data_IF_314047202950
#
_entry.id   IF_314047202950
#
_cell.length_a   1.000
_cell.length_b   1.000
_cell.length_c   1.000
_cell.angle_alpha   90.00
_cell.angle_beta   90.00
_cell.angle_gamma   90.00
#
_symmetry.space_group_name_H-M   'P 1'
#
loop_
_entity.id
_entity.type
_entity.pdbx_description
1 polymer ?
#
# COMPACT_ATOMS: atom_id res chain seq x y z
N UNK A 1 65.22 -25.57 -52.50
CA UNK A 1 65.22 -24.59 -53.74
C UNK A 1 64.63 -23.46 -52.96
N UNK A 2 64.68 -21.88 -52.39
CA UNK A 2 63.88 -20.96 -52.94
C UNK A 2 61.91 -21.28 -52.63
N UNK A 3 61.15 -20.86 -51.74
CA UNK A 3 60.95 -19.17 -51.67
C UNK A 3 59.46 -19.77 -52.40
N UNK A 4 58.47 -18.96 -51.50
CA UNK A 4 57.84 -17.70 -51.02
C UNK A 4 56.72 -17.09 -51.11
N UNK A 5 56.01 -17.55 -49.76
CA UNK A 5 54.14 -16.89 -50.01
C UNK A 5 53.92 -17.16 -48.60
N UNK A 6 53.77 -15.52 -48.13
CA UNK A 6 52.34 -15.04 -47.24
C UNK A 6 51.59 -15.77 -46.99
N UNK A 7 50.66 -15.08 -45.90
CA UNK A 7 50.49 -14.28 -45.34
C UNK A 7 49.76 -14.59 -43.42
N UNK A 8 50.67 -14.06 -42.53
CA UNK A 8 49.52 -13.51 -41.38
C UNK A 8 48.38 -14.37 -40.54
N UNK A 9 48.88 -14.61 -38.92
CA UNK A 9 47.54 -14.05 -38.04
C UNK A 9 48.21 -13.20 -37.21
N UNK A 10 47.70 -12.31 -36.37
CA UNK A 10 47.81 -11.34 -35.33
C UNK A 10 47.21 -11.94 -34.00
N UNK A 11 48.40 -11.68 -33.23
CA UNK A 11 47.82 -11.86 -32.13
C UNK A 11 47.89 -10.94 -31.51
N UNK A 12 46.77 -10.36 -30.51
CA UNK A 12 46.78 -9.36 -29.79
C UNK A 12 47.25 -9.61 -28.17
N UNK A 13 47.82 -8.87 -27.21
CA UNK A 13 47.83 -9.55 -25.80
C UNK A 13 47.43 -7.86 -25.03
N UNK A 14 46.53 -8.84 -24.29
CA UNK A 14 46.71 -8.19 -22.49
C UNK A 14 46.47 -6.75 -22.43
N UNK A 15 45.44 -6.21 -21.77
CA UNK A 15 45.51 -5.00 -20.94
C UNK A 15 44.47 -5.00 -19.61
N UNK A 16 44.31 -5.94 -18.44
CA UNK A 16 43.70 -5.47 -17.62
C UNK A 16 43.46 -4.19 -16.98
N UNK A 17 41.90 -3.71 -17.00
CA UNK A 17 41.71 -2.60 -16.40
C UNK A 17 41.24 -2.87 -14.93
N UNK A 18 42.20 -2.68 -13.77
CA UNK A 18 41.40 -2.72 -12.51
C UNK A 18 39.83 -1.54 -12.79
N UNK A 19 38.98 -1.87 -12.87
CA UNK A 19 37.34 -1.00 -11.94
C UNK A 19 37.80 -0.33 -10.53
N UNK A 20 38.21 0.76 -10.42
CA UNK A 20 38.12 1.02 -9.07
C UNK A 20 36.35 1.66 -9.06
N UNK A 21 35.63 0.70 -7.68
CA UNK A 21 34.55 0.73 -6.90
C UNK A 21 34.84 2.87 -6.99
N UNK A 22 33.84 3.53 -7.33
CA UNK A 22 33.61 4.50 -6.91
C UNK A 22 32.00 3.94 -6.42
N UNK A 23 32.48 4.63 -4.68
CA UNK A 23 31.66 4.96 -3.44
C UNK A 23 30.83 6.13 -3.99
N UNK A 24 29.59 6.34 -4.15
CA UNK A 24 29.08 7.86 -4.36
C UNK A 24 28.65 8.10 -2.92
N UNK A 25 29.59 9.25 -2.39
CA UNK A 25 29.33 9.20 -1.15
C UNK A 25 27.95 9.95 -1.53
N UNK A 26 26.84 9.71 -0.48
CA UNK A 26 25.90 10.32 0.19
C UNK A 26 25.90 11.31 -0.11
N UNK A 27 24.63 12.66 -0.92
CA UNK A 27 24.68 14.53 -0.59
C UNK A 27 24.96 15.17 0.85
N UNK A 28 25.30 15.66 0.60
CA UNK A 28 25.49 16.24 2.27
C UNK A 28 24.47 17.08 2.46
N UNK A 29 23.71 16.86 3.85
CA UNK A 29 22.55 16.82 4.23
C UNK A 29 21.43 15.65 4.26
N UNK A 30 21.49 14.93 3.82
CA UNK A 30 20.72 13.30 4.19
C UNK A 30 21.41 12.93 5.70
N UNK A 31 19.56 12.81 6.56
CA UNK A 31 20.27 12.05 7.75
C UNK A 31 20.72 10.87 7.56
N UNK A 32 21.98 10.40 8.64
CA UNK A 32 22.02 9.10 8.65
C UNK A 32 20.94 7.97 9.22
N UNK A 33 21.19 6.90 8.73
CA UNK A 33 20.02 5.48 8.86
C UNK A 33 19.98 5.79 10.54
N UNK A 34 20.89 5.90 11.20
CA UNK A 34 20.87 6.11 12.55
C UNK A 34 19.93 7.22 13.11
N UNK A 35 20.17 8.09 12.67
CA UNK A 35 19.32 9.61 12.68
C UNK A 35 17.88 9.25 12.73
N UNK A 36 17.64 8.70 11.27
CA UNK A 36 16.19 8.24 10.85
C UNK A 36 15.83 7.77 12.01
N UNK A 37 16.43 6.71 12.41
CA UNK A 37 15.94 5.31 13.31
C UNK A 37 15.27 5.83 14.63
N UNK A 38 16.71 6.43 15.44
CA UNK A 38 16.32 7.84 16.40
C UNK A 38 15.23 8.51 16.49
N UNK A 39 14.94 9.70 15.47
CA UNK A 39 13.93 10.52 15.17
C UNK A 39 12.74 9.63 15.21
N UNK A 40 12.35 8.86 14.53
CA UNK A 40 11.25 7.58 14.61
C UNK A 40 10.84 7.23 15.74
N UNK A 41 11.55 6.45 16.57
CA UNK A 41 11.59 6.01 18.05
C UNK A 41 10.98 7.33 18.84
N UNK A 42 11.28 8.22 18.71
CA UNK A 42 10.96 9.85 19.70
C UNK A 42 9.51 9.76 19.19
N UNK A 43 9.09 10.18 17.65
CA UNK A 43 7.94 10.17 17.01
C UNK A 43 6.69 9.53 17.85
N UNK A 44 7.65 8.34 17.74
CA UNK A 44 6.70 7.16 18.02
C UNK A 44 6.39 7.25 19.78
N UNK A 45 7.27 7.60 20.59
CA UNK A 45 7.10 7.49 22.40
C UNK A 45 5.92 8.60 22.15
N UNK A 46 6.30 9.80 21.27
CA UNK A 46 5.32 11.00 21.65
C UNK A 46 3.97 10.80 21.30
N UNK A 47 3.64 9.91 19.91
CA UNK A 47 2.67 9.26 19.94
C UNK A 47 1.80 8.26 20.71
N UNK A 48 2.55 7.81 21.06
CA UNK A 48 2.30 6.63 22.90
C UNK A 48 1.90 7.77 23.80
N UNK A 49 2.29 8.91 24.29
CA UNK A 49 2.31 9.61 25.03
C UNK A 49 0.38 10.00 25.01
N UNK A 50 -0.63 10.07 25.90
CA UNK A 50 -1.38 10.22 26.38
C UNK A 50 -1.67 11.84 26.03
N UNK A 51 -0.92 12.67 27.32
CA UNK A 51 -0.49 14.34 27.33
C UNK A 51 -0.20 14.95 26.23
N UNK A 52 0.35 13.72 25.04
CA UNK A 52 0.57 14.41 23.34
C UNK A 52 -0.51 15.03 22.78
N UNK A 53 -1.54 14.76 23.02
CA UNK A 53 -3.05 15.02 22.06
C UNK A 53 -3.63 16.16 22.66
N UNK A 54 -4.25 16.74 22.05
CA UNK A 54 -5.23 17.95 22.51
C UNK A 54 -6.44 17.51 23.41
N UNK A 55 -6.55 16.68 23.23
CA UNK A 55 -7.86 16.06 24.12
C UNK A 55 -7.72 15.07 24.94
N UNK A 56 -6.29 15.42 25.62
CA UNK A 56 -5.98 14.33 26.27
C UNK A 56 -6.76 12.70 26.67
N UNK A 57 -6.57 11.66 25.85
CA UNK A 57 -6.63 10.60 25.84
C UNK A 57 -6.38 9.80 27.24
N UNK A 58 -7.45 9.03 27.71
CA UNK A 58 -7.06 8.41 29.07
C UNK A 58 -5.79 7.64 28.81
N UNK A 59 -5.72 7.00 27.77
CA UNK A 59 -4.92 6.14 27.10
C UNK A 59 -4.67 5.71 25.90
N UNK A 60 -2.93 5.32 24.76
CA UNK A 60 -3.34 5.56 23.93
C UNK A 60 -3.05 3.94 23.50
N UNK A 61 -3.15 3.58 22.50
CA UNK A 61 -2.79 1.90 22.36
C UNK A 61 -1.97 2.21 20.63
N UNK A 62 -0.99 1.59 20.56
CA UNK A 62 -0.68 1.27 18.94
C UNK A 62 -0.76 0.42 18.82
N UNK A 63 -1.21 0.03 17.40
CA UNK A 63 -1.30 -0.83 16.79
C UNK A 63 -0.29 -0.71 15.34
N UNK A 64 0.37 -1.77 15.06
CA UNK A 64 1.20 -1.92 13.83
C UNK A 64 1.04 -2.78 12.22
N UNK A 65 0.47 -2.11 11.75
CA UNK A 65 0.65 -2.86 10.43
C UNK A 65 1.52 -2.97 9.51
N UNK A 66 1.41 -3.47 8.49
CA UNK A 66 2.76 -3.83 7.10
C UNK A 66 3.38 -2.38 7.31
N UNK A 67 2.88 -1.43 7.22
CA UNK A 67 2.86 -0.03 6.29
C UNK A 67 2.58 1.08 7.05
N UNK A 68 1.93 0.95 8.49
CA UNK A 68 1.67 2.47 9.57
C UNK A 68 1.59 1.77 10.56
N UNK A 69 1.54 2.85 11.22
CA UNK A 69 1.59 2.97 12.63
C UNK A 69 0.26 3.78 13.06
N UNK A 70 -0.80 2.79 13.88
CA UNK A 70 -2.16 3.31 14.09
C UNK A 70 -2.07 3.41 15.84
N UNK A 71 -2.59 4.49 15.77
CA UNK A 71 -2.36 5.16 17.04
C UNK A 71 -3.83 5.22 17.51
N UNK A 72 -4.47 4.63 18.56
CA UNK A 72 -5.87 4.84 18.84
C UNK A 72 -6.17 5.70 20.65
N UNK A 73 -6.36 6.56 19.87
CA UNK A 73 -6.67 8.04 21.29
C UNK A 73 -7.97 8.64 21.09
N UNK A 74 -8.81 7.37 21.72
CA UNK A 74 -10.27 8.28 22.08
C UNK A 74 -10.77 9.16 22.14
N UNK A 75 -11.69 9.74 21.17
CA UNK A 75 -12.33 8.90 20.91
C UNK A 75 -11.88 8.93 19.31
N UNK A 76 -10.52 9.39 18.45
CA UNK A 76 -9.87 9.42 17.70
C UNK A 76 -8.91 8.76 17.56
N UNK A 77 -8.45 8.39 16.10
CA UNK A 77 -7.23 7.45 15.75
C UNK A 77 -6.05 7.99 14.88
N UNK A 78 -5.09 7.98 15.15
CA UNK A 78 -4.15 8.10 14.32
C UNK A 78 -3.40 8.14 13.29
N UNK A 79 -3.29 7.46 12.27
CA UNK A 79 -2.52 6.67 11.54
C UNK A 79 -1.26 7.61 10.77
N UNK A 80 -0.12 6.54 10.59
CA UNK A 80 0.72 7.36 10.55
C UNK A 80 2.10 6.69 9.51
N UNK A 81 1.85 7.18 8.61
CA UNK A 81 2.71 5.97 7.16
C UNK A 81 4.00 5.68 8.08
N UNK A 82 4.44 4.67 7.60
CA UNK A 82 6.16 3.78 8.02
C UNK A 82 6.97 4.37 6.44
N UNK A 83 7.98 4.74 7.44
CA UNK A 83 9.18 5.58 6.14
C UNK A 83 10.36 4.45 4.85
N UNK A 84 8.97 3.89 4.08
CA UNK A 84 9.30 2.37 3.35
C UNK A 84 9.33 2.41 1.99
N UNK A 85 9.88 1.69 0.91
CA UNK A 85 9.88 1.56 -0.25
C UNK A 85 9.85 0.29 -0.64
N UNK A 86 8.67 -0.05 -0.98
CA UNK A 86 8.17 -1.69 -1.07
C UNK A 86 8.09 -2.08 -2.84
N UNK A 87 8.70 -1.06 -3.76
CA UNK A 87 8.40 -1.51 -5.42
C UNK A 87 7.06 -0.88 -5.47
N UNK A 88 5.74 -1.48 -4.86
CA UNK A 88 4.27 -1.17 -5.19
C UNK A 88 3.70 0.07 -4.42
N UNK A 89 4.83 0.33 -3.13
CA UNK A 89 4.45 1.87 -2.74
C UNK A 89 5.64 1.99 -2.46
N UNK A 90 5.58 3.67 -2.10
CA UNK A 90 6.50 4.74 -1.67
C UNK A 90 6.42 5.72 -1.00
N UNK A 91 6.52 5.59 0.23
CA UNK A 91 7.16 6.54 1.70
C UNK A 91 7.98 7.28 1.81
N UNK A 92 8.53 6.86 1.32
CA UNK A 92 10.20 7.11 1.71
C UNK A 92 10.33 8.89 1.77
N UNK A 93 9.80 9.51 1.27
CA UNK A 93 9.34 11.21 1.66
C UNK A 93 8.38 11.14 2.60
N UNK A 94 8.66 13.04 2.99
CA UNK A 94 7.89 13.26 3.97
C UNK A 94 6.44 13.95 2.73
N UNK A 95 6.67 14.13 1.73
CA UNK A 95 5.94 14.69 0.74
C UNK A 95 5.15 13.58 0.34
N UNK A 96 5.62 12.51 -0.57
CA UNK A 96 4.59 11.22 -0.52
C UNK A 96 3.92 10.58 0.37
N UNK A 97 4.42 10.91 1.89
CA UNK A 97 3.05 10.22 2.70
C UNK A 97 2.22 11.46 3.22
N UNK A 98 2.16 12.60 2.91
CA UNK A 98 1.24 13.70 2.70
C UNK A 98 0.40 13.59 1.68
N UNK A 99 0.89 13.10 0.55
CA UNK A 99 0.28 12.74 -0.69
C UNK A 99 -0.60 11.27 -0.53
N UNK A 100 0.01 10.49 -0.11
CA UNK A 100 -1.08 8.96 0.22
C UNK A 100 -1.66 9.08 1.81
N UNK A 101 -1.65 10.68 2.71
CA UNK A 101 -2.20 10.94 3.63
C UNK A 101 -3.60 11.76 2.99
N UNK A 102 -3.55 12.31 2.00
CA UNK A 102 -4.04 12.76 1.40
C UNK A 102 -5.45 11.82 0.18
N UNK A 103 -4.86 11.09 -0.22
CA UNK A 103 -5.28 9.82 -1.09
C UNK A 103 -6.31 9.02 -0.13
N UNK A 104 -5.53 8.28 1.19
CA UNK A 104 -5.93 8.00 2.00
C UNK A 104 -7.99 8.72 2.25
N UNK A 105 -7.29 9.38 2.68
CA UNK A 105 -8.55 10.21 3.25
C UNK A 105 -9.45 10.45 2.10
N UNK A 106 -8.97 10.80 0.86
CA UNK A 106 -10.70 11.27 -0.16
C UNK A 106 -10.97 10.01 -0.57
N UNK A 107 -10.10 8.83 -0.74
CA UNK A 107 -10.52 7.75 -1.04
C UNK A 107 -11.95 7.08 -0.30
N UNK A 108 -11.60 6.77 0.81
CA UNK A 108 -11.95 6.03 2.36
C UNK A 108 -13.17 7.09 2.05
N UNK A 109 -13.28 8.07 2.34
CA UNK A 109 -14.79 9.27 2.43
C UNK A 109 -16.17 8.97 1.62
N UNK A 110 -15.82 8.09 0.08
CA UNK A 110 -16.40 7.79 -0.37
C UNK A 110 -17.58 6.71 -0.06
N UNK A 111 -17.14 5.83 0.60
CA UNK A 111 -17.73 5.09 1.97
C UNK A 111 -18.04 5.07 3.32
N UNK A 112 -17.28 6.00 3.86
CA UNK A 112 -17.50 6.22 5.15
C UNK A 112 -17.01 7.78 5.36
N UNK A 113 -17.88 8.59 4.86
CA UNK A 113 -17.42 9.97 5.38
C UNK A 113 -16.84 10.62 6.60
N UNK A 114 -18.11 10.70 7.35
CA UNK A 114 -17.79 10.72 9.21
C UNK A 114 -16.49 10.18 9.63
N UNK A 115 -15.66 9.08 9.18
CA UNK A 115 -15.23 8.91 9.65
C UNK A 115 -13.53 9.06 9.38
N UNK A 116 -13.12 9.33 8.28
CA UNK A 116 -11.81 9.76 7.87
C UNK A 116 -12.27 11.72 8.33
N UNK A 117 -11.63 12.55 9.35
CA UNK A 117 -11.55 13.54 9.83
C UNK A 117 -10.80 14.47 9.09
N UNK A 118 -9.48 14.16 8.72
CA UNK A 118 -8.47 14.92 8.00
C UNK A 118 -6.90 14.39 8.10
N UNK A 119 -6.24 15.42 7.51
CA UNK A 119 -4.55 14.94 7.16
C UNK A 119 -4.07 16.17 8.24
N UNK A 120 -3.81 15.35 9.50
CA UNK A 120 -2.89 16.89 10.86
C UNK A 120 -1.20 16.84 10.70
N UNK A 121 -0.71 17.11 10.18
CA UNK A 121 0.62 17.72 10.30
C UNK A 121 1.34 17.62 11.98
N UNK A 122 2.02 16.88 11.93
CA UNK A 122 2.49 16.61 13.37
C UNK A 122 4.07 17.31 13.33
N UNK A 123 4.49 18.34 13.91
CA UNK A 123 5.71 19.33 13.70
C UNK A 123 6.56 18.58 15.00
N UNK A 124 7.99 19.28 14.76
CA UNK A 124 8.97 19.26 15.38
C UNK A 124 9.98 20.45 15.49
N UNK A 125 10.41 20.89 16.98
CA UNK A 125 10.98 21.76 17.24
C UNK A 125 11.79 21.61 18.90
N UNK A 126 12.74 22.54 19.26
CA UNK A 126 13.63 22.34 19.93
C UNK A 126 12.99 22.01 21.49
N UNK A 127 12.10 21.88 21.26
CA UNK A 127 10.95 20.66 22.74
C UNK A 127 10.58 19.77 22.27
N UNK A 128 10.66 19.24 20.95
CA UNK A 128 10.27 17.79 20.62
C UNK A 128 9.09 18.09 20.11
N UNK A 129 8.35 16.90 19.93
CA UNK A 129 7.30 16.99 19.03
C UNK A 129 5.82 17.10 19.22
N UNK A 130 4.97 18.11 18.62
CA UNK A 130 4.08 18.61 18.99
C UNK A 130 2.71 18.40 17.86
N UNK A 131 1.59 18.24 17.79
CA UNK A 131 0.12 18.61 16.66
C UNK A 131 0.00 20.78 16.65
N UNK A 132 0.74 21.15 17.77
CA UNK A 132 0.85 22.79 17.30
C UNK A 132 1.73 23.26 16.56
N UNK A 133 1.28 23.83 15.43
CA UNK A 133 1.95 24.68 14.57
C UNK A 133 3.41 25.43 14.96
N UNK A 134 4.54 24.60 15.74
CA UNK A 134 5.88 24.81 15.89
C UNK A 134 7.32 24.14 15.48
N UNK A 135 7.62 24.88 15.25
CA UNK A 135 8.39 24.44 14.57
C UNK A 135 8.67 24.01 12.98
N UNK A 136 9.04 23.03 12.45
CA UNK A 136 8.83 22.10 10.82
C UNK A 136 8.02 20.78 11.44
N UNK A 137 7.69 20.79 9.71
CA UNK A 137 6.64 19.72 9.84
C UNK A 137 7.34 18.52 9.58
N UNK A 138 7.28 17.31 11.06
CA UNK A 138 8.46 16.42 11.07
C UNK A 138 7.28 15.27 10.09
N UNK A 139 5.75 14.85 10.61
CA UNK A 139 5.23 13.87 9.85
C UNK A 139 3.64 14.37 9.63
N UNK A 140 2.82 13.43 8.65
CA UNK A 140 1.57 13.62 8.62
C UNK A 140 0.61 12.26 9.36
N UNK A 141 -0.36 12.56 10.05
CA UNK A 141 -1.27 12.19 10.22
C UNK A 141 -2.32 12.04 9.49
N UNK A 142 -2.83 10.49 9.25
CA UNK A 142 -4.77 10.77 8.78
C UNK A 142 -5.48 10.78 10.53
N UNK A 143 -6.19 11.27 10.54
CA UNK A 143 -6.81 11.52 11.81
C UNK A 143 -8.46 11.04 11.67
N UNK A 144 -8.94 9.58 12.45
CA UNK A 144 -10.58 9.58 11.92
C UNK A 144 -11.05 9.47 13.09
N UNK A 145 -11.72 9.30 13.28
CA UNK A 145 -13.37 8.72 14.47
C UNK A 145 -12.82 7.46 14.70
N UNK A 146 -12.43 6.98 16.14
CA UNK A 146 -12.42 5.29 16.66
C UNK A 146 -13.65 4.66 16.23
N UNK A 147 -13.81 3.72 15.36
CA UNK A 147 -14.75 2.80 15.24
C UNK A 147 -15.25 1.59 16.44
N UNK A 148 -15.99 1.93 17.37
CA UNK A 148 -16.13 0.94 18.15
C UNK A 148 -16.19 -0.79 17.71
N UNK A 149 -15.07 -1.09 18.66
CA UNK A 149 -15.16 -2.48 18.61
C UNK A 149 -15.88 -3.49 18.86
N UNK A 150 -16.27 -4.80 18.39
CA UNK A 150 -17.51 -5.42 18.40
C UNK A 150 -18.29 -5.44 17.40
N UNK A 151 -18.07 -4.69 16.53
CA UNK A 151 -19.45 -4.23 15.39
C UNK A 151 -18.60 -4.58 13.98
N UNK A 152 -16.99 -5.02 13.92
CA UNK A 152 -16.41 -5.62 13.06
C UNK A 152 -17.12 -6.74 12.18
N UNK A 153 -17.18 -7.27 10.94
CA UNK A 153 -17.89 -7.95 10.22
C UNK A 153 -17.57 -9.34 10.70
N UNK A 154 -15.73 -9.31 11.00
CA UNK A 154 -15.30 -10.46 11.46
C UNK A 154 -15.68 -10.95 12.56
N UNK A 155 -15.39 -9.92 13.77
CA UNK A 155 -16.06 -10.06 14.89
C UNK A 155 -17.72 -10.75 15.07
N UNK A 156 -18.58 -10.12 14.79
CA UNK A 156 -20.05 -10.47 14.55
C UNK A 156 -20.31 -11.96 14.00
N UNK A 157 -19.11 -12.28 12.72
CA UNK A 157 -18.97 -13.42 12.44
C UNK A 157 -18.83 -14.52 13.05
N UNK A 158 -17.80 -14.10 13.81
CA UNK A 158 -16.98 -15.26 15.50
C UNK A 158 -18.14 -15.40 15.61
N UNK A 159 -19.13 -13.87 16.64
CA UNK A 159 -19.97 -14.38 17.29
C UNK A 159 -21.28 -15.38 17.16
N UNK A 160 -21.58 -15.40 15.33
CA UNK A 160 -22.69 -16.23 14.82
C UNK A 160 -23.73 -14.72 14.83
N UNK A 161 -23.44 -13.79 14.81
CA UNK A 161 -24.44 -12.21 14.14
C UNK A 161 -24.58 -12.46 13.09
N UNK A 162 -24.02 -13.05 11.90
CA UNK A 162 -24.29 -12.39 10.86
C UNK A 162 -25.17 -13.52 9.75
N UNK A 163 -26.26 -12.83 9.70
CA UNK A 163 -27.23 -13.56 8.75
C UNK A 163 -27.54 -13.19 7.57
N UNK A 164 -28.47 -13.41 6.95
CA UNK A 164 -28.97 -13.21 5.61
C UNK A 164 -28.88 -11.30 5.21
N UNK A 165 -29.52 -11.07 6.67
CA UNK A 165 -29.86 -9.36 6.69
C UNK A 165 -28.42 -8.86 6.99
N UNK A 166 -27.34 -8.83 8.10
CA UNK A 166 -26.61 -8.52 7.43
C UNK A 166 -25.68 -8.38 6.59
N UNK A 167 -25.65 -9.62 5.62
CA UNK A 167 -24.95 -9.72 4.38
C UNK A 167 -25.69 -8.79 3.36
N UNK A 168 -26.78 -8.79 3.28
CA UNK A 168 -27.64 -7.75 2.24
C UNK A 168 -27.79 -6.24 2.92
N UNK A 169 -27.37 -5.72 4.07
CA UNK A 169 -27.01 -4.86 3.84
C UNK A 169 -25.34 -4.13 3.41
N UNK A 170 -24.43 -4.89 3.85
CA UNK A 170 -23.27 -4.89 2.68
C UNK A 170 -23.29 -5.08 1.52
N UNK A 171 -24.17 -5.70 0.82
CA UNK A 171 -24.33 -6.24 -0.71
C UNK A 171 -24.90 -4.64 -1.05
N UNK A 172 -25.84 -3.88 -0.39
CA UNK A 172 -26.63 -2.86 -0.89
C UNK A 172 -26.00 -1.73 -0.67
N UNK A 173 -24.53 -1.67 0.24
CA UNK A 173 -24.08 -0.47 0.47
C UNK A 173 -22.99 -0.31 -0.59
N UNK A 174 -22.45 -1.62 -0.93
CA UNK A 174 -21.51 -1.92 -2.26
C UNK A 174 -21.90 -1.56 -3.84
N UNK A 175 -23.12 -2.16 -4.11
CA UNK A 175 -24.01 -2.19 -4.67
C UNK A 175 -24.41 -0.63 -5.49
N UNK A 176 -24.42 0.22 -4.17
CA UNK A 176 -25.11 2.03 -4.77
C UNK A 176 -23.39 2.62 -5.13
N UNK A 177 -22.26 2.02 -4.29
CA UNK A 177 -20.82 2.43 -4.61
C UNK A 177 -20.39 2.25 -5.80
N UNK A 178 -20.37 1.25 -5.70
CA UNK A 178 -20.10 0.91 -7.31
C UNK A 178 -21.23 1.41 -8.44
N UNK A 179 -22.28 1.50 -8.46
CA UNK A 179 -23.42 2.21 -9.12
C UNK A 179 -22.97 3.64 -9.46
N UNK A 180 -22.43 3.99 -8.48
CA UNK A 180 -22.22 5.51 -8.30
C UNK A 180 -21.17 6.26 -9.13
N UNK A 181 -19.49 4.71 -9.21
CA UNK A 181 -18.28 4.99 -10.02
C UNK A 181 -19.34 5.44 -11.24
N UNK A 182 -17.98 6.01 -12.16
CA UNK A 182 -18.77 6.49 -13.33
C UNK A 182 -17.43 5.80 -14.32
N UNK A 183 -17.69 5.10 -15.38
CA UNK A 183 -16.78 4.29 -16.29
C UNK A 183 -15.73 5.36 -16.87
N UNK A 184 -14.01 5.35 -17.00
CA UNK A 184 -13.38 6.00 -17.39
C UNK A 184 -12.43 5.23 -18.37
N UNK A 185 -12.09 5.15 -19.38
CA UNK A 185 -11.45 4.79 -20.43
C UNK A 185 -9.77 4.98 -19.96
N UNK A 186 -9.33 5.41 -18.72
CA UNK A 186 -7.86 5.71 -18.64
C UNK A 186 -8.15 4.35 -17.16
N UNK A 187 -9.32 4.40 -16.56
CA UNK A 187 -9.26 3.07 -16.04
C UNK A 187 -9.75 1.42 -16.17
N UNK A 188 -10.32 1.86 -17.69
CA UNK A 188 -11.29 0.13 -18.37
C UNK A 188 -9.92 -0.08 -18.90
N UNK A 189 -8.75 0.70 -19.41
CA UNK A 189 -7.35 -0.10 -19.76
C UNK A 189 -6.89 -1.39 -18.97
N UNK A 190 -7.23 -1.21 -17.53
CA UNK A 190 -6.58 -1.93 -16.89
C UNK A 190 -7.38 -3.20 -16.35
N UNK A 191 -8.73 -3.40 -17.02
CA UNK A 191 -9.31 -4.76 -17.24
C UNK A 191 -8.56 -5.77 -18.64
N UNK A 192 -7.43 -5.18 -19.24
CA UNK A 192 -7.37 -6.17 -20.32
C UNK A 192 -6.60 -6.83 -19.59
N UNK A 193 -6.18 -8.07 -20.37
CA UNK A 193 -5.45 -9.05 -20.10
C UNK A 193 -3.64 -9.08 -19.35
N UNK A 194 -3.42 -7.82 -20.65
CA UNK A 194 -1.78 -7.70 -21.08
C UNK A 194 -1.51 -6.82 -19.30
N UNK A 195 -2.69 -6.06 -19.09
CA UNK A 195 -2.43 -5.21 -17.63
C UNK A 195 -2.78 -5.55 -16.54
N UNK A 196 -3.22 -6.09 -16.63
CA UNK A 196 -3.63 -7.61 -15.14
C UNK A 196 -2.73 -8.33 -14.81
N UNK A 197 -1.95 -9.08 -16.08
CA UNK A 197 -0.87 -9.93 -16.06
C UNK A 197 0.57 -9.24 -15.40
N UNK A 198 0.59 -7.87 -14.94
CA UNK A 198 1.68 -6.81 -15.00
C UNK A 198 1.43 -7.25 -13.36
N UNK A 199 0.57 -7.24 -12.54
CA UNK A 199 0.47 -8.31 -11.25
C UNK A 199 0.83 -9.40 -10.99
N UNK A 200 0.30 -9.92 -11.93
CA UNK A 200 1.05 -11.84 -11.55
C UNK A 200 2.19 -12.17 -12.04
N UNK A 201 2.86 -11.30 -12.96
CA UNK A 201 3.99 -11.65 -13.66
C UNK A 201 5.38 -11.13 -12.03
N UNK A 202 4.62 -10.06 -11.38
CA UNK A 202 5.67 -9.34 -10.60
C UNK A 202 5.26 -10.41 -9.23
N UNK A 203 4.57 -11.04 -8.88
CA UNK A 203 4.21 -12.15 -8.24
C UNK A 203 5.09 -13.29 -8.14
N UNK A 204 4.82 -13.38 -9.66
CA UNK A 204 6.00 -14.53 -10.01
C UNK A 204 7.55 -14.55 -10.01
N UNK A 205 7.43 -13.31 -10.40
CA UNK A 205 8.98 -12.94 -10.29
C UNK A 205 9.67 -12.49 -8.59
N UNK A 206 8.69 -12.24 -7.83
CA UNK A 206 8.90 -12.21 -6.09
C UNK A 206 9.11 -13.41 -5.79
N UNK A 207 8.62 -14.44 -6.16
CA UNK A 207 8.31 -16.01 -5.18
C UNK A 207 9.88 -16.70 -6.10
N UNK A 208 10.49 -16.31 -7.18
CA UNK A 208 11.29 -16.58 -7.66
C UNK A 208 12.30 -17.20 -6.53
N UNK A 209 13.37 -16.52 -5.64
CA UNK A 209 13.92 -16.61 -4.73
C UNK A 209 13.58 -17.75 -4.12
N UNK A 210 12.31 -18.19 -3.34
CA UNK A 210 11.60 -18.96 -2.47
C UNK A 210 11.48 -20.29 -3.20
N UNK A 211 12.07 -20.31 -4.41
CA UNK A 211 11.66 -21.41 -5.64
C UNK A 211 12.84 -22.87 -4.75
N UNK A 212 12.30 -23.81 -4.47
CA UNK A 212 12.80 -24.91 -3.68
C UNK A 212 13.03 -25.30 -1.95
N UNK A 213 12.37 -23.87 -1.37
CA UNK A 213 12.36 -23.91 -0.11
C UNK A 213 10.83 -23.57 0.73
N UNK A 214 10.49 -23.04 -0.20
CA UNK A 214 8.53 -22.68 0.18
C UNK A 214 7.44 -23.24 -0.48
N UNK A 215 7.80 -23.04 -2.30
CA UNK A 215 7.26 -23.76 -3.35
C UNK A 215 8.12 -24.76 -4.17
N UNK A 216 7.40 -26.27 -5.18
CA UNK A 216 8.50 -26.73 -5.42
C UNK A 216 8.57 -26.16 -6.85
N UNK A 217 9.57 -26.13 -7.51
CA UNK A 217 10.03 -25.88 -8.74
C UNK A 217 9.19 -26.07 -9.57
N UNK A 218 7.39 -27.62 -9.35
CA UNK A 218 6.61 -28.26 -10.26
C UNK A 218 5.58 -27.58 -9.93
N UNK A 219 5.12 -26.98 -8.88
CA UNK A 219 4.23 -26.07 -8.57
C UNK A 219 4.42 -24.81 -8.97
N UNK A 220 5.33 -23.85 -8.52
CA UNK A 220 5.68 -22.41 -9.49
C UNK A 220 5.58 -22.68 -10.79
N UNK A 221 5.79 -23.55 -11.78
CA UNK A 221 5.72 -23.63 -13.28
C UNK A 221 4.05 -24.28 -13.43
N UNK A 222 3.52 -24.91 -12.73
CA UNK A 222 2.06 -25.32 -12.89
C UNK A 222 1.25 -24.26 -12.39
N UNK A 223 1.70 -23.31 -11.47
CA UNK A 223 1.00 -22.20 -11.27
C UNK A 223 1.22 -21.10 -12.69
N UNK A 224 2.73 -20.92 -12.82
CA UNK A 224 2.66 -20.03 -13.72
C UNK A 224 2.22 -20.10 -15.36
N UNK A 225 2.04 -21.43 -15.62
CA UNK A 225 1.59 -22.11 -16.42
C UNK A 225 -0.06 -22.34 -16.59
N UNK A 226 -0.86 -22.41 -15.64
CA UNK A 226 -2.45 -22.11 -15.66
C UNK A 226 -2.88 -20.71 -15.20
N UNK A 227 -2.03 -19.50 -14.87
CA UNK A 227 -2.56 -18.39 -14.87
C UNK A 227 -2.23 -17.47 -16.51
N UNK A 228 -1.04 -17.80 -16.94
CA UNK A 228 -0.59 -17.60 -18.16
C UNK A 228 -1.81 -18.12 -19.44
N UNK A 229 -2.19 -19.47 -19.38
CA UNK A 229 -3.14 -20.35 -20.12
C UNK A 229 -4.43 -19.41 -19.82
N UNK A 230 -5.02 -19.06 -18.26
CA UNK A 230 -6.09 -18.43 -17.91
C UNK A 230 -6.57 -17.23 -18.93
N UNK A 231 -5.17 -16.24 -18.95
CA UNK A 231 -5.30 -15.17 -19.69
C UNK A 231 -5.37 -15.63 -21.83
N UNK A 232 -4.49 -16.01 -22.05
CA UNK A 232 -4.24 -16.61 -23.32
C UNK A 232 -6.16 -17.30 -23.90
N UNK A 233 -6.74 -18.21 -22.65
CA UNK A 233 -7.58 -18.95 -22.97
C UNK A 233 -9.15 -17.87 -23.19
N UNK A 234 -8.78 -17.04 -22.22
CA UNK A 234 -10.18 -16.06 -21.37
C UNK A 234 -10.41 -14.46 -21.95
N UNK A 235 -9.55 -14.37 -23.03
CA UNK A 235 -9.23 -12.83 -23.69
C UNK A 235 -10.61 -12.50 -23.62
N UNK A 236 -11.83 -13.14 -24.19
CA UNK A 236 -13.15 -12.59 -24.49
C UNK A 236 -13.80 -12.15 -22.84
N UNK A 237 -13.90 -12.96 -21.60
CA UNK A 237 -14.54 -12.24 -20.74
C UNK A 237 -14.05 -11.09 -19.77
N UNK A 238 -12.69 -10.54 -19.89
CA UNK A 238 -12.00 -9.45 -20.01
C UNK A 238 -12.65 -8.78 -20.56
N UNK A 239 -12.67 -8.71 -21.72
CA UNK A 239 -13.03 -7.68 -23.53
C UNK A 239 -14.49 -7.51 -22.82
N UNK A 240 -15.28 -8.22 -22.50
CA UNK A 240 -16.34 -8.45 -22.32
C UNK A 240 -16.69 -7.38 -21.23
N UNK A 241 -16.41 -7.76 -19.86
CA UNK A 241 -16.47 -6.87 -18.73
C UNK A 241 -15.87 -5.12 -18.67
N UNK A 242 -14.73 -5.36 -19.89
CA UNK A 242 -14.30 -3.70 -20.17
C UNK A 242 -15.70 -2.72 -20.99
N UNK A 243 -16.39 -3.75 -22.18
CA UNK A 243 -17.29 -3.13 -22.81
C UNK A 243 -18.65 -3.01 -22.06
N UNK A 244 -18.80 -3.68 -20.72
CA UNK A 244 -20.37 -3.69 -20.04
C UNK A 244 -19.44 -2.85 -18.90
N UNK A 245 -18.40 -2.12 -19.02
CA UNK A 245 -18.02 -0.83 -17.94
C UNK A 245 -17.85 -1.43 -16.91
N UNK A 246 -17.26 -2.84 -16.37
CA UNK A 246 -16.91 -3.56 -15.16
C UNK A 246 -15.92 -3.38 -14.44
N UNK A 247 -14.72 -2.31 -15.05
CA UNK A 247 -13.56 -2.18 -15.05
C UNK A 247 -13.68 -0.35 -14.16
N UNK A 248 -13.72 -0.53 -12.39
CA UNK A 248 -14.70 0.71 -11.75
C UNK A 248 -13.21 1.03 -10.57
N UNK A 249 -13.14 2.31 -10.69
CA UNK A 249 -12.45 2.89 -9.00
C UNK A 249 -12.93 2.39 -7.77
N UNK A 250 -12.91 0.73 -7.26
CA UNK A 250 -13.82 0.49 -6.70
C UNK A 250 -12.85 0.30 -4.75
N UNK A 251 -12.79 -0.87 -4.21
CA UNK A 251 -12.08 -0.75 -3.12
C UNK A 251 -11.04 -1.38 -3.04
N UNK A 252 -10.67 -2.40 -4.02
CA UNK A 252 -9.28 -3.12 -4.15
C UNK A 252 -8.70 -3.79 -2.77
N UNK A 253 -9.21 -3.96 -2.03
CA UNK A 253 -8.65 -5.26 -0.74
C UNK A 253 -9.65 -5.12 0.09
N UNK A 254 -10.99 -5.70 -0.23
CA UNK A 254 -12.24 -5.61 0.63
C UNK A 254 -12.10 -6.81 1.71
N UNK A 255 -11.61 -6.87 2.83
CA UNK A 255 -11.77 -7.71 3.78
C UNK A 255 -13.26 -7.54 5.01
N UNK A 256 -13.10 -8.87 5.90
CA UNK A 256 -14.21 -8.65 6.61
C UNK A 256 -14.17 -7.53 8.00
N UNK A 257 -12.77 -7.33 8.16
CA UNK A 257 -11.68 -6.55 9.03
C UNK A 257 -12.20 -4.71 8.74
N UNK A 258 -12.88 -4.45 7.36
CA UNK A 258 -13.01 -3.68 6.95
C UNK A 258 -14.37 -2.70 6.63
N UNK A 259 -14.97 -3.79 7.71
CA UNK A 259 -16.59 -3.30 7.33
C UNK A 259 -16.72 -3.28 8.64
N UNK A 260 -17.25 -2.13 9.21
CA UNK A 260 -18.21 -2.33 10.60
C UNK A 260 -19.35 -1.67 10.62
N UNK A 261 -20.25 -2.16 11.17
CA UNK A 261 -21.78 -2.83 10.79
C UNK A 261 -22.22 -2.81 11.89
N UNK A 262 -23.04 -1.12 11.93
CA UNK A 262 -23.48 -1.77 13.43
C UNK A 262 -25.45 -1.66 13.33
N UNK A 263 -26.32 -1.51 14.33
CA UNK A 263 -27.70 -1.51 14.03
C UNK A 263 -28.11 -0.24 12.99
N UNK A 264 -27.58 0.98 13.13
CA UNK A 264 -27.61 2.09 12.70
C UNK A 264 -26.97 1.97 11.00
N UNK A 265 -25.46 2.08 11.01
CA UNK A 265 -24.95 2.40 10.22
C UNK A 265 -24.04 0.68 9.39
N UNK A 266 -23.62 1.36 8.72
CA UNK A 266 -22.83 0.80 7.61
C UNK A 266 -21.13 1.16 7.33
N UNK A 267 -20.40 1.08 7.43
CA UNK A 267 -19.04 1.81 7.66
C UNK A 267 -18.02 0.67 6.84
N UNK A 268 -17.53 0.98 5.88
CA UNK A 268 -16.65 0.44 4.72
C UNK A 268 -15.41 1.21 4.44
N UNK A 269 -13.96 0.69 5.05
CA UNK A 269 -13.30 1.79 5.65
C UNK A 269 -11.60 0.84 4.70
N UNK A 270 -10.49 1.47 4.74
CA UNK A 270 -9.03 1.15 4.13
C UNK A 270 -8.93 0.77 2.85
N UNK A 271 -9.47 1.32 2.22
CA UNK A 271 -9.47 1.23 0.60
C UNK A 271 -7.81 1.43 0.11
N UNK A 272 -7.60 0.94 -0.98
CA UNK A 272 -5.85 0.79 -0.92
C UNK A 272 -5.81 2.61 -1.95
N UNK A 273 -5.06 2.80 -1.04
CA UNK A 273 -4.70 4.28 -1.29
C UNK A 273 -3.56 4.38 -2.05
N UNK A 274 -2.72 3.51 -2.56
CA UNK A 274 -1.02 3.54 -2.55
C UNK A 274 -0.99 3.34 -4.15
N UNK A 275 -1.63 2.47 -4.37
CA UNK A 275 -1.80 1.46 -5.92
C UNK A 275 -2.87 1.48 -6.99
N UNK A 276 -2.84 2.38 -7.65
CA UNK A 276 -4.48 2.59 -8.63
C UNK A 276 -4.84 1.20 -8.55
N UNK A 277 -3.77 0.40 -9.99
CA UNK A 277 -4.13 -1.05 -10.33
C UNK A 277 -4.84 -2.12 -9.81
N UNK A 278 -4.31 -1.73 -8.02
CA UNK A 278 -4.92 -2.82 -7.47
C UNK A 278 -6.14 -2.11 -6.90
N UNK A 279 -6.96 -1.12 -7.40
CA UNK A 279 -7.83 -0.28 -6.76
C UNK A 279 -8.88 -0.75 -7.93
N UNK A 280 -8.46 -0.47 -9.38
CA UNK A 280 -9.55 -0.68 -10.57
C UNK A 280 -9.71 -1.85 -10.75
#
# INVERSE_FOLDING_TARGET
MASSGQARERSTSSGRARLRKCSRAAPPGAPQAQDQTDSQERLIAFLESPESYPHSPAEVRLMQTHISWVFIASPFVFKVKKPMELGFLDFSTLEKRRHFCQRELELNRRLCPDIYLGVVPIYESASGFSFNAEGEIAEYSVKMRQLQSGWFLSQLLAKGLVGEKEIKRVICCLHRFYESEKPDPEIEVWGTPEKLKISTDENFVQVEPFIGRTISPVAFETIRHFTNQFYAGNEELFLERIKEHRILDCHGDLHLDHIHLTPEAITIFDCIEFNDRFRF
#
